data_IF_621990116572
#
_entry.id   IF_621990116572
#
_cell.length_a   1.000
_cell.length_b   1.000
_cell.length_c   1.000
_cell.angle_alpha   90.00
_cell.angle_beta   90.00
_cell.angle_gamma   90.00
#
_symmetry.space_group_name_H-M   'P 1'
#
loop_
_entity.id
_entity.type
_entity.pdbx_description
1 polymer ?
#
# COMPACT_ATOMS: atom_id res chain seq x y z
N UNK A 1 1.73 5.01 -7.85
CA UNK A 1 0.51 4.97 -7.21
C UNK A 1 0.29 6.12 -6.17
N UNK A 2 -0.97 6.54 -5.27
CA UNK A 2 -0.84 7.08 -4.33
C UNK A 2 -1.34 6.17 -3.25
N UNK A 3 -1.03 6.86 -1.82
CA UNK A 3 -1.34 5.94 -1.12
C UNK A 3 -2.56 4.85 -1.25
N UNK A 4 -3.91 5.97 -0.75
CA UNK A 4 -5.09 5.09 -1.14
C UNK A 4 -5.26 3.56 -1.97
N UNK A 5 -4.29 3.85 -2.96
CA UNK A 5 -4.10 2.88 -4.10
C UNK A 5 -3.73 1.52 -3.58
N UNK A 6 -2.15 2.18 -2.67
CA UNK A 6 -1.18 0.68 -2.32
C UNK A 6 -2.60 -0.04 -0.94
N UNK A 7 -2.89 0.69 -0.41
CA UNK A 7 -3.60 1.07 0.43
C UNK A 7 -4.46 -0.88 0.23
N UNK A 8 -5.47 -0.48 -1.01
CA UNK A 8 -6.56 -1.48 -1.19
C UNK A 8 -5.85 -2.61 -1.47
N UNK A 9 -4.69 -2.47 -2.67
CA UNK A 9 -3.31 -3.63 -3.32
C UNK A 9 -2.83 -4.70 -1.91
N UNK A 10 -2.48 -3.85 -0.66
CA UNK A 10 -2.04 -4.42 0.43
C UNK A 10 -3.58 -5.29 0.85
N UNK A 11 -4.79 -4.85 0.88
CA UNK A 11 -6.13 -5.38 1.59
C UNK A 11 -6.18 -6.56 0.39
N UNK A 12 -5.73 -6.66 -0.89
CA UNK A 12 -6.08 -7.44 -1.95
C UNK A 12 -4.97 -8.68 -1.50
N UNK A 13 -3.62 -8.13 -1.76
CA UNK A 13 -2.85 -9.26 -1.27
C UNK A 13 -2.90 -9.99 0.06
N UNK A 14 -3.20 -9.31 1.60
CA UNK A 14 -3.23 -10.02 2.39
C UNK A 14 -4.63 -10.81 2.47
N UNK A 15 -6.02 -10.72 1.57
CA UNK A 15 -6.97 -11.49 1.29
C UNK A 15 -6.38 -12.40 0.75
N UNK A 16 -5.81 -12.23 -0.03
CA UNK A 16 -5.19 -13.61 -1.39
C UNK A 16 -4.76 -14.93 0.04
N UNK A 17 -3.45 -14.27 1.02
CA UNK A 17 -2.46 -14.78 1.51
C UNK A 17 -3.08 -15.77 2.29
N UNK A 18 -4.42 -14.94 3.20
CA UNK A 18 -5.50 -16.06 4.23
C UNK A 18 -6.63 -16.52 3.32
N UNK A 19 -6.11 -16.76 2.25
CA UNK A 19 -7.16 -17.44 1.60
C UNK A 19 -9.01 -17.16 1.22
N UNK A 20 -8.76 -16.18 1.25
CA UNK A 20 -10.26 -15.57 1.10
C UNK A 20 -10.70 -15.51 -0.23
N UNK A 21 -9.29 -15.46 -1.24
CA UNK A 21 -9.64 -15.49 -2.88
C UNK A 21 -10.48 -13.86 -3.34
N UNK A 22 -9.93 -13.15 -2.25
CA UNK A 22 -10.67 -11.34 -2.26
C UNK A 22 -9.92 -10.60 -1.73
N UNK A 23 -10.07 -9.17 -1.44
CA UNK A 23 -9.53 -8.33 -0.96
C UNK A 23 -10.06 -8.65 0.71
N UNK A 24 -9.26 -8.20 1.64
CA UNK A 24 -9.84 -8.16 2.98
C UNK A 24 -10.59 -6.64 2.77
N UNK A 25 -12.18 -7.06 3.50
CA UNK A 25 -12.90 -5.80 3.91
C UNK A 25 -11.97 -4.80 4.71
N UNK A 26 -12.34 -3.40 4.49
CA UNK A 26 -11.57 -2.35 5.62
C UNK A 26 -12.37 -2.95 7.38
N UNK A 27 -13.40 -3.40 7.33
CA UNK A 27 -13.85 -3.78 8.81
C UNK A 27 -12.94 -5.02 9.35
N UNK A 28 -12.84 -6.17 8.31
CA UNK A 28 -11.87 -7.31 8.60
C UNK A 28 -10.32 -6.68 8.79
N UNK A 29 -9.93 -5.96 8.50
CA UNK A 29 -8.36 -5.40 8.31
C UNK A 29 -8.27 -4.62 10.00
N UNK A 30 -9.57 -3.55 10.37
CA UNK A 30 -9.69 -3.30 11.65
C UNK A 30 -9.68 -4.45 12.70
N UNK A 31 -9.94 -5.19 12.30
CA UNK A 31 -10.59 -6.29 13.80
C UNK A 31 -9.22 -7.26 13.35
N UNK A 32 -8.54 -7.77 12.31
CA UNK A 32 -7.21 -8.48 12.40
C UNK A 32 -6.17 -7.51 13.04
N UNK A 33 -6.17 -6.17 12.92
CA UNK A 33 -5.43 -4.93 13.42
C UNK A 33 -5.41 -5.07 14.95
N UNK A 34 -6.69 -5.68 15.36
CA UNK A 34 -6.76 -5.53 16.67
C UNK A 34 -6.79 -6.67 17.56
N UNK A 35 -6.89 -7.96 16.91
CA UNK A 35 -6.24 -9.33 17.21
C UNK A 35 -5.33 -9.43 17.08
N UNK A 36 -4.28 -9.38 15.90
CA UNK A 36 -3.06 -9.71 15.85
C UNK A 36 -2.12 -8.73 16.83
N UNK A 37 -2.25 -7.60 16.74
CA UNK A 37 -1.17 -6.43 17.17
C UNK A 37 -1.87 -5.76 18.36
N UNK A 38 -2.69 -5.98 19.01
CA UNK A 38 -3.71 -4.89 19.99
C UNK A 38 -3.77 -3.34 19.73
N UNK A 39 -3.63 -3.27 19.07
CA UNK A 39 -4.02 -1.67 18.43
C UNK A 39 -5.10 -1.81 16.72
N UNK A 40 -6.02 -0.80 17.23
CA UNK A 40 -6.57 -0.65 16.20
C UNK A 40 -6.57 0.88 15.61
N UNK A 41 -7.66 1.06 14.25
CA UNK A 41 -7.82 2.24 13.67
C UNK A 41 -9.43 2.02 13.93
N UNK A 42 -9.87 3.10 13.17
CA UNK A 42 -11.72 3.25 12.87
C UNK A 42 -11.72 2.91 11.37
N UNK A 43 -12.62 2.08 11.16
CA UNK A 43 -13.16 2.09 9.58
C UNK A 43 -13.38 3.19 8.31
N UNK A 44 -13.89 3.96 9.38
CA UNK A 44 -14.05 4.85 8.86
C UNK A 44 -12.41 6.00 8.48
N UNK A 45 -11.31 6.06 9.12
CA UNK A 45 -10.08 6.47 9.22
C UNK A 45 -9.45 5.48 7.66
N UNK A 46 -9.69 4.67 8.03
CA UNK A 46 -9.12 3.79 6.52
C UNK A 46 -9.72 3.66 5.49
N UNK A 47 -11.49 4.08 5.46
CA UNK A 47 -11.95 4.44 4.38
C UNK A 47 -11.44 6.22 3.01
N UNK A 48 -11.64 6.42 4.78
CA UNK A 48 -10.69 8.19 4.20
C UNK A 48 -9.24 8.38 3.81
N UNK A 49 -7.89 7.35 3.85
CA UNK A 49 -7.14 7.11 3.41
C UNK A 49 -7.12 6.62 2.05
N UNK A 50 -7.94 5.06 2.15
CA UNK A 50 -8.33 5.01 0.52
C UNK A 50 -8.83 5.96 -0.35
N UNK A 51 -10.19 6.62 0.18
CA UNK A 51 -10.47 7.60 -0.68
C UNK A 51 -9.41 8.64 -1.23
N UNK A 52 -8.53 8.87 -0.55
CA UNK A 52 -7.41 10.05 -1.04
C UNK A 52 -8.14 11.10 -0.01
N UNK A 53 -8.94 11.61 1.00
CA UNK A 53 -9.10 12.24 1.50
C UNK A 53 -8.65 12.92 2.91
N UNK A 54 -8.11 11.84 3.19
CA UNK A 54 -6.56 11.80 4.02
C UNK A 54 -5.02 11.11 3.29
N UNK A 55 -4.51 12.05 2.58
CA UNK A 55 -3.35 11.53 2.08
C UNK A 55 -1.88 11.46 2.74
N UNK A 56 -2.23 11.48 4.39
CA UNK A 56 -0.93 11.39 4.85
C UNK A 56 -1.43 10.66 6.14
N UNK A 57 -0.67 9.79 6.54
CA UNK A 57 -0.62 8.88 7.45
C UNK A 57 0.34 9.45 8.51
N UNK A 58 -0.68 9.89 9.93
CA UNK A 58 0.44 10.07 11.31
C UNK A 58 1.51 8.71 10.92
N UNK A 59 2.62 8.74 11.79
CA UNK A 59 3.50 8.21 11.79
C UNK A 59 3.29 6.24 12.62
N UNK A 60 2.89 7.02 13.82
CA UNK A 60 1.93 5.97 14.21
C UNK A 60 0.77 5.06 13.64
N UNK A 61 0.22 5.33 13.08
CA UNK A 61 -0.24 4.57 12.06
C UNK A 61 -0.23 4.14 10.26
N UNK A 62 1.13 4.68 10.20
CA UNK A 62 2.18 4.36 9.26
C UNK A 62 2.75 3.54 9.70
N UNK A 63 3.36 3.15 10.95
CA UNK A 63 3.75 2.38 11.33
C UNK A 63 2.80 1.01 11.94
N UNK A 64 2.19 1.34 12.68
CA UNK A 64 0.87 0.23 12.54
C UNK A 64 0.69 -0.57 11.24
N UNK A 65 -0.03 0.08 9.99
CA UNK A 65 -0.11 -0.28 8.75
C UNK A 65 0.94 -1.53 7.70
N UNK A 66 2.28 -0.70 8.76
CA UNK A 66 3.48 -1.28 7.60
C UNK A 66 3.75 -2.72 8.52
N UNK A 67 3.61 -2.36 9.53
CA UNK A 67 3.53 -3.97 10.45
C UNK A 67 2.61 -5.03 10.14
N UNK A 68 1.77 -4.22 10.16
CA UNK A 68 0.44 -5.74 9.62
C UNK A 68 0.58 -6.12 8.15
N UNK A 69 1.09 -5.36 7.30
CA UNK A 69 0.72 -5.88 5.45
C UNK A 69 2.11 -6.24 5.96
N UNK A 70 3.08 -6.26 6.81
CA UNK A 70 4.63 -6.54 6.64
C UNK A 70 5.41 -5.84 5.25
N UNK A 71 4.93 -4.61 5.15
CA UNK A 71 5.72 -3.81 4.19
C UNK A 71 6.70 -3.21 4.96
N UNK A 72 7.79 -2.27 4.07
CA UNK A 72 8.75 -1.27 4.75
C UNK A 72 7.65 0.09 5.27
N UNK A 73 7.98 0.93 6.24
CA UNK A 73 6.98 2.46 6.29
C UNK A 73 7.24 3.42 4.92
N UNK A 74 7.93 2.89 4.56
CA UNK A 74 8.48 3.94 3.35
C UNK A 74 7.52 3.39 1.96
N UNK A 75 6.74 2.32 2.07
CA UNK A 75 5.82 1.88 0.82
C UNK A 75 4.80 2.69 1.38
N UNK A 76 4.54 3.36 2.43
CA UNK A 76 2.86 4.36 2.42
C UNK A 76 3.10 4.77 2.54
N UNK A 77 3.39 5.48 1.37
CA UNK A 77 3.40 7.28 0.93
C UNK A 77 3.22 7.26 -0.73
N UNK A 78 3.07 8.60 -1.39
CA UNK A 78 2.74 8.84 -2.43
C UNK A 78 3.79 8.32 -3.14
N UNK A 79 3.90 7.64 -4.74
CA UNK A 79 4.82 7.57 -5.33
C UNK A 79 5.36 8.74 -5.71
N UNK A 80 6.75 9.21 -5.84
CA UNK A 80 6.95 10.65 -6.15
C UNK A 80 6.98 10.47 -7.76
N UNK A 81 6.85 11.76 -8.39
CA UNK A 81 7.68 11.95 -9.80
C UNK A 81 7.94 11.49 -10.60
N UNK A 82 8.17 10.61 -11.90
CA UNK A 82 8.85 9.44 -12.20
C UNK A 82 9.63 7.82 -11.29
N UNK A 83 8.63 8.11 -10.22
CA UNK A 83 9.00 6.80 -10.42
C UNK A 83 8.60 5.86 -10.75
N UNK A 84 9.19 4.62 -11.47
CA UNK A 84 8.64 2.83 -12.08
C UNK A 84 9.12 2.32 -11.48
N UNK A 85 8.31 1.40 -11.58
CA UNK A 85 8.58 0.01 -10.89
C UNK A 85 9.54 -1.13 -11.29
N UNK A 86 9.88 -0.66 -12.84
CA UNK A 86 10.59 -1.17 -13.64
C UNK A 86 12.24 -0.88 -13.43
N UNK A 87 13.27 -1.93 -13.53
CA UNK A 87 14.87 -1.20 -13.97
C UNK A 87 14.50 -0.67 -15.15
N UNK A 88 14.32 0.60 -14.89
CA UNK A 88 14.67 1.53 -16.14
C UNK A 88 16.47 1.56 -16.49
N UNK A 89 17.23 0.48 -17.30
CA UNK A 89 18.55 0.64 -17.29
C UNK A 89 18.56 1.81 -18.47
N UNK A 90 19.24 3.02 -18.13
CA UNK A 90 19.70 3.95 -18.88
C UNK A 90 20.43 3.36 -20.25
N UNK A 91 20.70 2.20 -20.36
CA UNK A 91 21.18 1.15 -21.06
C UNK A 91 20.40 1.42 -22.74
N UNK A 92 18.89 1.16 -22.41
CA UNK A 92 17.70 0.63 -23.01
C UNK A 92 17.71 1.97 -24.08
N UNK A 93 17.27 3.34 -23.43
CA UNK A 93 17.04 4.36 -24.32
C UNK A 93 18.17 4.84 -25.15
N UNK A 94 19.25 4.26 -25.16
CA UNK A 94 20.22 4.25 -26.28
C UNK A 94 20.76 3.50 -27.72
N UNK A 95 19.67 1.92 -26.75
CA UNK A 95 19.39 0.57 -27.95
C UNK A 95 18.38 1.26 -29.08
N UNK A 96 17.61 1.59 -28.41
CA UNK A 96 16.15 2.23 -29.16
C UNK A 96 16.63 3.03 -30.42
N UNK A 97 17.65 3.75 -30.19
CA UNK A 97 18.35 4.99 -30.92
C UNK A 97 19.21 4.75 -32.15
N UNK A 98 19.75 3.33 -31.89
CA UNK A 98 20.71 2.41 -32.96
C UNK A 98 19.94 1.50 -33.85
N UNK A 99 18.89 1.43 -33.40
CA UNK A 99 17.94 0.56 -34.33
C UNK A 99 17.21 1.34 -35.29
N UNK A 100 17.61 2.86 -35.82
CA UNK A 100 16.81 3.65 -36.98
C UNK A 100 17.86 4.30 -37.42
#
# INVERSE_FOLDING_TARGET
MKLGEKIRYLREVEGSIRGLDREMTQQEIVRALKKELGASISQSYLSQIEKGVRPHLTNTTRLLLARFFKVHPGYLVDDPEGYHTELISEVRTLEERLDL
#
